data_IF_641278752466
#
_entry.id   IF_641278752466
#
_cell.length_a   1.000
_cell.length_b   1.000
_cell.length_c   1.000
_cell.angle_alpha   90.00
_cell.angle_beta   90.00
_cell.angle_gamma   90.00
#
_symmetry.space_group_name_H-M   'P 1'
#
loop_
_entity.id
_entity.type
_entity.pdbx_description
1 polymer ?
#
# COMPACT_ATOMS: atom_id res chain seq x y z
N UNK A 1 -0.25 32.91 -20.07
CA UNK A 1 1.65 32.22 -19.37
C UNK A 1 0.85 31.15 -19.10
N UNK A 2 1.45 30.11 -20.24
CA UNK A 2 1.00 28.46 -19.68
C UNK A 2 1.13 27.88 -18.31
N UNK A 3 0.24 27.75 -17.73
CA UNK A 3 0.61 26.90 -16.57
C UNK A 3 0.94 25.35 -17.09
N UNK A 4 2.81 25.47 -16.99
CA UNK A 4 3.11 23.75 -17.62
C UNK A 4 3.37 23.38 -16.24
N UNK A 5 2.50 21.77 -16.49
CA UNK A 5 2.21 20.93 -15.31
C UNK A 5 3.94 21.14 -14.56
N UNK A 6 3.95 20.89 -13.40
CA UNK A 6 4.98 20.60 -12.74
C UNK A 6 5.51 19.03 -12.92
N UNK A 7 6.24 18.66 -13.66
CA UNK A 7 6.29 16.93 -13.28
C UNK A 7 7.71 16.95 -12.34
N UNK A 8 6.67 16.19 -11.59
CA UNK A 8 7.26 15.93 -10.54
C UNK A 8 8.06 14.43 -10.30
N UNK A 9 9.05 15.15 -10.85
CA UNK A 9 10.29 13.64 -10.48
C UNK A 9 10.04 13.20 -9.77
N UNK A 10 9.74 12.33 -9.43
CA UNK A 10 9.19 11.11 -8.30
C UNK A 10 10.70 10.55 -8.18
N UNK A 11 11.25 10.74 -6.53
CA UNK A 11 12.63 9.58 -6.09
C UNK A 11 12.04 8.95 -5.67
N UNK A 12 13.48 7.93 -5.24
CA UNK A 12 13.39 6.64 -4.94
C UNK A 12 12.36 6.40 -3.03
N UNK A 13 12.68 7.98 -2.86
CA UNK A 13 12.34 7.92 -1.38
C UNK A 13 10.59 7.46 -1.46
N UNK A 14 10.50 8.51 -2.92
CA UNK A 14 9.00 8.06 -2.96
C UNK A 14 7.77 6.76 -3.45
N UNK A 15 9.16 6.20 -4.32
CA UNK A 15 8.53 4.60 -3.96
C UNK A 15 8.87 3.39 -2.70
N UNK A 16 9.65 4.43 -1.61
CA UNK A 16 10.14 3.59 -0.60
C UNK A 16 8.68 4.18 0.36
N UNK A 17 8.13 5.39 0.38
CA UNK A 17 6.89 5.89 1.34
C UNK A 17 5.75 5.15 0.49
N UNK A 18 5.54 5.29 -0.59
CA UNK A 18 4.70 4.49 -1.37
C UNK A 18 4.37 3.26 -0.95
N UNK A 19 5.24 2.03 -1.11
CA UNK A 19 6.11 1.03 -0.48
C UNK A 19 5.41 0.55 0.89
N UNK A 20 5.85 1.49 1.75
CA UNK A 20 5.03 1.16 3.39
C UNK A 20 3.86 2.05 3.12
N UNK A 21 3.45 2.13 2.01
CA UNK A 21 1.85 3.19 2.32
C UNK A 21 2.01 4.54 3.83
N UNK A 22 3.55 4.73 4.00
CA UNK A 22 3.70 6.26 4.45
C UNK A 22 3.66 7.46 3.61
N UNK A 23 2.96 7.29 2.32
CA UNK A 23 2.19 8.37 1.59
C UNK A 23 1.06 9.01 1.77
N UNK A 24 0.65 10.60 1.71
CA UNK A 24 -0.51 11.21 1.59
C UNK A 24 -1.52 10.12 0.90
N UNK A 25 -2.51 10.09 1.20
CA UNK A 25 -3.27 9.89 0.17
C UNK A 25 -3.56 10.11 -1.03
N UNK A 26 -3.67 11.17 -1.31
CA UNK A 26 -3.85 12.41 -2.35
C UNK A 26 -2.46 11.87 -3.48
N UNK A 27 -1.69 11.75 -2.82
CA UNK A 27 -0.14 12.11 -3.50
C UNK A 27 -0.13 10.21 -4.08
N UNK A 28 -0.06 9.12 -2.88
CA UNK A 28 -0.44 7.78 -3.33
C UNK A 28 -1.19 7.56 -4.88
N UNK A 29 -2.46 8.46 -4.80
CA UNK A 29 -3.08 8.31 -6.22
C UNK A 29 -2.33 8.49 -7.33
N UNK A 30 -1.64 10.03 -7.51
CA UNK A 30 -0.77 10.14 -8.79
C UNK A 30 0.16 9.29 -8.57
N UNK A 31 0.51 8.94 -7.50
CA UNK A 31 1.67 7.42 -7.88
C UNK A 31 1.57 6.68 -8.42
N UNK A 32 -0.10 5.97 -8.18
CA UNK A 32 -0.38 4.52 -8.89
C UNK A 32 -0.80 5.10 -10.61
N UNK A 33 -0.68 5.63 -10.63
CA UNK A 33 -1.34 6.78 -12.34
C UNK A 33 0.17 7.07 -12.69
N UNK A 34 1.25 7.34 -12.14
CA UNK A 34 2.40 7.04 -12.86
C UNK A 34 2.89 5.81 -12.76
N UNK A 35 3.05 5.16 -11.96
CA UNK A 35 3.45 3.64 -11.98
C UNK A 35 2.79 2.99 -13.48
N UNK A 36 1.49 3.18 -13.32
CA UNK A 36 0.63 2.79 -14.52
C UNK A 36 1.07 2.98 -16.02
N UNK A 37 1.57 4.69 -15.97
CA UNK A 37 2.15 5.20 -17.34
C UNK A 37 3.67 5.31 -17.62
N UNK A 38 4.04 4.96 -16.37
CA UNK A 38 5.83 4.84 -16.86
C UNK A 38 6.47 3.36 -16.62
N UNK A 39 6.51 2.57 -17.15
CA UNK A 39 7.24 1.03 -17.42
C UNK A 39 8.43 0.70 -16.81
N UNK A 40 9.53 1.47 -16.38
CA UNK A 40 10.45 1.65 -16.28
C UNK A 40 10.30 1.94 -14.47
N UNK A 41 10.00 2.55 -13.87
CA UNK A 41 9.14 3.27 -12.84
C UNK A 41 8.20 2.02 -12.00
N UNK A 42 7.97 1.25 -13.00
CA UNK A 42 7.12 0.04 -12.48
C UNK A 42 8.04 -0.97 -12.30
N UNK A 43 8.83 -1.21 -12.97
CA UNK A 43 9.97 -2.41 -13.12
C UNK A 43 10.82 -2.35 -11.71
N UNK A 44 10.82 -1.20 -11.52
CA UNK A 44 12.26 -0.78 -9.88
C UNK A 44 10.97 -0.86 -9.28
N UNK A 45 9.71 -0.50 -9.09
CA UNK A 45 8.61 -0.34 -7.80
C UNK A 45 8.74 -1.88 -7.45
N UNK A 46 7.85 -2.87 -8.51
CA UNK A 46 8.11 -4.28 -8.45
C UNK A 46 9.28 -4.60 -7.83
N UNK A 47 10.25 -4.89 -8.55
CA UNK A 47 11.60 -5.09 -7.66
C UNK A 47 11.72 -4.52 -6.20
N UNK A 48 11.68 -3.52 -5.75
CA UNK A 48 11.37 -2.82 -4.03
C UNK A 48 10.24 -4.18 -4.00
N UNK A 49 9.02 -3.92 -4.40
CA UNK A 49 8.16 -4.94 -3.53
C UNK A 49 9.19 -6.43 -3.66
N UNK A 50 8.96 -7.32 -4.48
CA UNK A 50 9.91 -8.60 -4.66
C UNK A 50 10.78 -8.41 -3.29
N UNK A 51 12.01 -7.58 -3.14
CA UNK A 51 12.50 -7.56 -2.17
C UNK A 51 12.08 -7.40 -0.66
N UNK A 52 11.13 -6.41 -0.84
CA UNK A 52 10.49 -6.45 0.70
C UNK A 52 9.71 -7.70 1.02
N UNK A 53 8.66 -8.44 0.10
CA UNK A 53 8.51 -9.46 0.85
C UNK A 53 9.08 -10.74 1.21
N UNK A 54 10.15 -10.57 0.96
CA UNK A 54 11.59 -11.61 1.52
C UNK A 54 12.03 -11.43 2.31
N UNK A 55 11.62 -10.06 3.23
CA UNK A 55 12.16 -9.80 4.67
C UNK A 55 11.39 -10.58 5.58
N UNK A 56 11.76 -11.34 6.68
CA UNK A 56 11.46 -11.53 7.82
C UNK A 56 10.47 -11.01 7.88
N UNK A 57 9.15 -11.87 8.19
CA UNK A 57 7.67 -11.32 8.76
C UNK A 57 7.91 -11.54 10.11
N UNK A 58 7.50 -10.39 11.17
CA UNK A 58 7.64 -10.33 12.43
C UNK A 58 6.51 -11.42 12.49
N UNK A 59 7.27 -12.10 13.41
CA UNK A 59 6.17 -13.54 14.88
C UNK A 59 5.16 -12.99 15.11
N UNK A 60 4.06 -12.93 14.60
CA UNK A 60 2.74 -12.44 15.12
C UNK A 60 2.52 -13.94 15.75
N UNK A 61 2.44 -13.96 17.69
CA UNK A 61 1.63 -14.48 18.36
C UNK A 61 0.70 -14.01 19.00
N UNK A 62 -0.44 -13.37 18.52
CA UNK A 62 -1.86 -13.06 19.12
C UNK A 62 -2.26 -13.93 20.07
N UNK A 63 -2.39 -13.38 21.41
CA UNK A 63 -3.51 -14.20 22.70
C UNK A 63 -4.67 -14.53 21.55
N UNK A 64 -5.35 -16.22 22.30
CA UNK A 64 -6.49 -16.71 21.68
C UNK A 64 -7.69 -16.07 21.48
N UNK A 65 -7.72 -15.10 22.54
CA UNK A 65 -9.14 -14.33 23.15
C UNK A 65 -8.88 -12.92 21.63
N UNK A 66 -7.74 -12.64 21.31
CA UNK A 66 -7.59 -11.55 20.25
C UNK A 66 -8.10 -12.19 18.98
N UNK A 67 -7.81 -13.28 18.99
CA UNK A 67 -8.60 -14.19 17.39
C UNK A 67 -9.88 -14.25 18.35
N UNK A 68 -10.52 -14.88 18.70
CA UNK A 68 -12.11 -14.83 19.33
C UNK A 68 -12.76 -13.71 18.94
N UNK A 69 -12.14 -12.62 19.49
CA UNK A 69 -12.63 -11.05 18.97
C UNK A 69 -12.70 -11.09 17.79
N UNK A 70 -11.69 -11.02 16.41
CA UNK A 70 -11.71 -10.62 15.20
C UNK A 70 -12.77 -12.27 14.55
N UNK A 71 -12.80 -12.78 15.18
CA UNK A 71 -14.31 -13.82 14.73
C UNK A 71 -15.50 -13.41 14.70
N UNK A 72 -15.88 -13.54 16.32
CA UNK A 72 -16.67 -12.69 16.29
C UNK A 72 -17.76 -11.28 15.50
N UNK A 73 -16.36 -10.59 15.59
CA UNK A 73 -16.83 -9.35 15.00
C UNK A 73 -16.87 -9.54 13.25
N UNK A 74 -16.16 -10.60 13.15
CA UNK A 74 -16.22 -10.90 11.42
C UNK A 74 -17.79 -11.44 11.37
N UNK A 75 -18.34 -12.57 11.91
CA UNK A 75 -19.72 -13.33 12.02
C UNK A 75 -20.37 -12.25 11.94
N UNK A 76 -20.48 -11.28 13.02
CA UNK A 76 -21.48 -10.22 13.28
C UNK A 76 -21.48 -9.32 11.80
N UNK A 77 -20.59 -8.78 11.57
CA UNK A 77 -20.59 -8.02 10.43
C UNK A 77 -21.23 -8.55 9.00
N UNK A 78 -20.24 -10.24 8.82
CA UNK A 78 -21.44 -10.62 7.81
C UNK A 78 -22.77 -11.06 7.83
N UNK A 79 -23.32 -11.50 9.16
CA UNK A 79 -25.02 -11.16 9.20
C UNK A 79 -25.38 -9.83 8.70
N UNK A 80 -24.70 -8.47 9.51
CA UNK A 80 -25.27 -7.68 9.10
C UNK A 80 -25.71 -7.53 7.38
N UNK A 81 -24.24 -7.44 6.97
CA UNK A 81 -24.51 -7.48 5.60
C UNK A 81 -25.62 -8.03 4.65
N UNK A 82 -26.63 -9.08 5.43
CA UNK A 82 -27.33 -9.79 5.04
C UNK A 82 -28.37 -9.50 5.01
N UNK A 83 -28.79 -8.71 5.98
CA UNK A 83 -30.21 -8.13 6.27
C UNK A 83 -30.50 -6.71 5.57
#
# INVERSE_FOLDING_TARGET
>A
MLFKPMEKNYTYESLVQFLYHDMPADEAVLMTQHLEANLEMRAAFEEMLFAKNQLPKAHFNPAPAVLNNILQYSTKTALEAQL
#
